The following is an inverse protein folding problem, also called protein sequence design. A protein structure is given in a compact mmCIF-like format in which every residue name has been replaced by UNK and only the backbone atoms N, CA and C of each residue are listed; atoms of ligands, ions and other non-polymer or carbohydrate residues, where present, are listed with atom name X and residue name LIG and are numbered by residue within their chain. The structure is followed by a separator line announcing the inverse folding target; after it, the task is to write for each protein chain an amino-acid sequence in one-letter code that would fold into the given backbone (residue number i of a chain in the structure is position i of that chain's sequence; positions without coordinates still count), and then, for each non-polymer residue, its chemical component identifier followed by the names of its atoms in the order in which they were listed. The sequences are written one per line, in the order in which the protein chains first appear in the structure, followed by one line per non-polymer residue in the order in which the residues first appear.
data_IF_153122811796
#
_entry.id   IF_153122811796
#
_cell.length_a   1.000
_cell.length_b   1.000
_cell.length_c   1.000
_cell.angle_alpha   90.00
_cell.angle_beta   90.00
_cell.angle_gamma   90.00
#
_symmetry.space_group_name_H-M   'P 1'
#
loop_
_entity.id
_entity.type
_entity.pdbx_description
1 polymer ?
#
# COMPACT_ATOMS: atom_id res chain seq x y z
N UNK A 1 19.22 54.81 31.08
CA UNK A 1 20.11 54.46 30.24
C UNK A 1 18.95 52.38 30.42
N UNK A 2 18.91 52.71 31.67
CA UNK A 2 17.71 51.24 31.78
C UNK A 2 16.80 51.34 31.33
N UNK A 3 15.93 52.02 31.42
CA UNK A 3 14.55 52.98 31.04
C UNK A 3 14.76 52.47 29.15
N UNK A 4 15.17 52.84 28.73
CA UNK A 4 15.49 52.67 27.38
C UNK A 4 15.64 51.27 26.84
N UNK A 5 16.65 50.35 27.47
CA UNK A 5 16.28 48.81 27.69
C UNK A 5 15.20 48.21 27.72
N UNK A 6 14.59 48.20 28.91
CA UNK A 6 12.83 48.23 29.08
C UNK A 6 12.18 48.31 28.10
N UNK A 7 12.01 49.58 27.24
CA UNK A 7 11.46 49.95 26.05
C UNK A 7 11.58 48.86 24.90
N UNK A 8 12.96 48.97 24.71
CA UNK A 8 13.18 48.02 23.72
C UNK A 8 13.16 46.28 24.00
N UNK A 9 13.25 45.93 24.73
CA UNK A 9 12.53 44.53 25.45
C UNK A 9 11.10 44.68 25.14
N UNK A 10 10.41 45.19 25.97
CA UNK A 10 9.21 45.68 25.99
C UNK A 10 8.24 45.25 24.00
N UNK A 11 8.98 46.42 23.23
CA UNK A 11 8.94 46.41 21.84
C UNK A 11 9.39 45.01 21.15
N UNK A 12 10.24 44.38 21.75
CA UNK A 12 10.34 43.00 20.95
C UNK A 12 9.72 41.95 21.71
N UNK A 13 9.04 41.95 22.55
CA UNK A 13 8.16 40.69 22.80
C UNK A 13 6.65 41.05 22.88
N UNK A 14 6.79 42.70 22.32
CA UNK A 14 5.08 42.80 21.93
C UNK A 14 5.25 42.25 20.48
N UNK A 15 6.03 42.10 19.12
CA UNK A 15 6.14 42.20 17.91
C UNK A 15 6.83 40.45 18.09
N UNK A 16 7.14 40.23 18.76
CA UNK A 16 7.58 38.64 18.82
C UNK A 16 5.96 37.77 19.07
N UNK A 17 5.19 38.44 20.25
CA UNK A 17 3.91 37.86 20.55
C UNK A 17 2.79 38.50 19.18
N UNK A 18 2.84 39.27 18.77
CA UNK A 18 2.28 39.67 17.39
C UNK A 18 2.74 38.40 16.09
N UNK A 19 4.13 38.37 16.06
CA UNK A 19 4.31 37.47 14.81
C UNK A 19 3.80 36.28 15.60
N UNK A 20 3.80 35.63 16.72
CA UNK A 20 3.23 34.05 17.03
C UNK A 20 1.64 33.97 16.59
N UNK A 21 1.19 35.04 16.87
CA UNK A 21 -0.39 35.27 16.91
C UNK A 21 -0.23 35.47 15.01
N UNK A 22 0.02 36.20 14.37
CA UNK A 22 0.40 36.11 12.59
C UNK A 22 0.92 35.24 12.27
N UNK A 23 1.64 34.47 12.96
CA UNK A 23 2.60 32.83 12.37
C UNK A 23 1.08 32.06 12.63
N UNK A 24 0.17 31.88 13.87
CA UNK A 24 -0.58 30.92 14.12
C UNK A 24 -1.79 31.29 13.43
N UNK A 25 -2.52 32.95 12.65
CA UNK A 25 -3.80 33.08 12.12
C UNK A 25 -3.26 32.88 10.41
N UNK A 26 -2.19 33.51 10.21
CA UNK A 26 -1.76 33.61 9.02
C UNK A 26 -0.94 31.88 8.67
N UNK A 27 -1.20 30.99 9.60
CA UNK A 27 -0.74 29.54 9.78
C UNK A 27 0.37 29.42 8.28
N UNK A 28 1.98 29.27 8.57
CA UNK A 28 2.78 28.71 8.21
C UNK A 28 2.44 29.21 6.35
N UNK A 29 3.11 30.23 6.09
CA UNK A 29 2.93 30.67 4.58
C UNK A 29 2.66 29.67 3.46
N UNK A 30 1.37 30.07 2.86
CA UNK A 30 1.17 29.68 1.71
C UNK A 30 1.13 28.09 1.92
N UNK A 31 -0.44 28.02 2.50
CA UNK A 31 -1.26 26.78 1.66
C UNK A 31 -1.53 27.42 0.45
N UNK A 32 -0.58 26.95 -0.63
CA UNK A 32 -0.88 27.34 -2.13
C UNK A 32 -2.11 26.44 -1.96
N UNK A 33 -3.02 27.58 -2.55
CA UNK A 33 -4.04 27.05 -2.80
C UNK A 33 -4.51 26.17 -3.23
N UNK A 34 -5.37 24.57 -2.39
CA UNK A 34 -5.23 23.46 -2.31
C UNK A 34 -4.59 23.14 -3.97
N UNK A 35 -3.60 22.50 -4.24
CA UNK A 35 -3.28 21.84 -5.57
C UNK A 35 -4.26 21.41 -6.17
N UNK A 36 -4.88 21.36 -7.31
CA UNK A 36 -6.33 20.75 -7.78
C UNK A 36 -6.42 19.48 -7.99
N UNK A 37 -7.08 19.09 -6.61
CA UNK A 37 -7.70 17.79 -6.42
C UNK A 37 -7.30 16.78 -7.54
N UNK A 38 -6.19 16.06 -7.36
CA UNK A 38 -5.76 15.54 -8.71
C UNK A 38 -4.20 14.92 -8.73
N UNK A 39 -3.45 15.81 -7.59
CA UNK A 39 -1.87 15.43 -7.73
C UNK A 39 -1.20 15.31 -6.45
N UNK A 40 -2.06 15.47 -5.11
CA UNK A 40 -1.61 14.39 -4.18
C UNK A 40 -1.43 13.26 -4.59
N UNK A 41 0.46 12.81 -4.18
CA UNK A 41 0.74 11.21 -3.90
C UNK A 41 -0.14 10.16 -3.49
N UNK A 42 -1.34 10.75 -3.65
CA UNK A 42 -2.26 9.54 -2.76
C UNK A 42 -3.05 8.77 -3.83
N UNK A 43 -2.13 8.52 -4.66
CA UNK A 43 -2.70 7.30 -5.51
C UNK A 43 -2.65 5.78 -4.95
N UNK A 44 -3.81 5.32 -4.38
CA UNK A 44 -3.80 4.04 -4.03
C UNK A 44 -3.89 3.37 -5.45
N UNK A 45 -3.58 2.55 -5.92
CA UNK A 45 -3.59 1.96 -6.86
C UNK A 45 -5.04 1.78 -6.97
N UNK A 46 -5.27 1.65 -8.31
CA UNK A 46 -7.09 1.83 -8.86
C UNK A 46 -7.22 0.04 -8.72
N UNK A 47 -6.44 -0.64 -8.61
CA UNK A 47 -6.51 -1.77 -8.46
C UNK A 47 -5.59 -2.59 -7.83
N UNK A 48 -5.62 -3.52 -6.86
CA UNK A 48 -4.54 -4.28 -6.42
C UNK A 48 -3.86 -3.84 -5.37
N UNK A 49 -4.41 -2.98 -4.37
CA UNK A 49 -3.87 -2.34 -2.97
C UNK A 49 -2.88 -3.47 -2.41
N UNK A 50 -1.84 -3.30 -1.71
CA UNK A 50 -1.12 -4.01 -0.79
C UNK A 50 -1.38 -3.42 0.75
N UNK A 51 -0.64 -3.98 1.72
CA UNK A 51 -0.04 -3.21 2.73
C UNK A 51 0.93 -2.10 2.65
N UNK A 52 2.03 -2.50 2.02
CA UNK A 52 3.18 -1.14 1.70
C UNK A 52 2.15 0.09 0.81
N UNK A 53 1.28 -0.16 0.55
CA UNK A 53 0.80 1.12 0.11
C UNK A 53 -0.21 1.85 0.84
N UNK A 54 -1.24 1.13 1.29
CA UNK A 54 -1.78 1.58 2.88
C UNK A 54 -0.99 2.40 3.90
N UNK A 55 0.54 1.68 3.81
CA UNK A 55 1.50 2.74 5.32
C UNK A 55 2.45 3.71 4.32
N UNK A 56 1.79 4.04 2.83
CA UNK A 56 2.47 5.13 2.09
C UNK A 56 1.65 5.89 1.97
N UNK A 57 0.10 6.11 2.70
CA UNK A 57 -0.61 7.02 2.48
C UNK A 57 0.16 7.97 3.43
N UNK A 58 -0.64 9.55 2.99
CA UNK A 58 -0.68 10.88 3.67
C UNK A 58 -1.51 11.90 3.63
N UNK A 59 -2.18 12.34 4.75
CA UNK A 59 -3.47 12.56 4.78
C UNK A 59 -3.56 13.72 5.39
N UNK A 60 -4.08 14.94 4.76
CA UNK A 60 -3.66 16.42 5.62
C UNK A 60 -4.59 16.64 6.95
N UNK A 61 -3.63 17.57 7.45
CA UNK A 61 -4.48 17.79 8.98
C UNK A 61 -5.13 18.67 8.99
N UNK A 62 -6.49 18.58 9.54
CA UNK A 62 -7.35 19.89 10.07
C UNK A 62 -7.89 20.07 10.84
N UNK A 63 -8.12 21.01 11.94
CA UNK A 63 -7.98 21.90 12.99
C UNK A 63 -9.30 21.16 13.71
N UNK A 64 -10.39 20.53 13.09
CA UNK A 64 -11.36 19.75 13.45
C UNK A 64 -11.09 17.93 12.80
N UNK A 65 -10.40 17.56 13.28
CA UNK A 65 -9.62 15.98 12.39
C UNK A 65 -9.48 15.04 13.42
N UNK A 66 -9.95 13.74 13.02
CA UNK A 66 -9.52 12.00 13.69
C UNK A 66 -8.09 12.65 14.51
N UNK A 67 -8.15 11.82 15.11
CA UNK A 67 -6.59 11.84 16.15
C UNK A 67 -5.44 11.32 15.07
N UNK A 68 -4.25 11.88 14.66
CA UNK A 68 -3.77 11.17 13.67
C UNK A 68 -3.20 9.83 14.31
N UNK A 69 -2.97 9.37 15.41
CA UNK A 69 -2.79 8.53 16.41
C UNK A 69 -3.96 7.42 16.12
N UNK A 70 -5.19 7.49 15.94
CA UNK A 70 -6.19 6.85 15.63
C UNK A 70 -6.22 6.14 14.24
N UNK A 71 -5.59 7.27 13.57
CA UNK A 71 -6.20 6.77 11.77
C UNK A 71 -4.70 6.09 12.01
N UNK A 72 -3.45 6.51 12.55
CA UNK A 72 -2.37 5.68 12.20
C UNK A 72 -2.57 4.15 12.73
N UNK A 73 -3.06 3.80 13.79
CA UNK A 73 -3.21 2.38 14.01
C UNK A 73 -4.29 1.92 13.03
N UNK A 74 -5.56 2.44 12.96
CA UNK A 74 -5.68 1.64 11.92
C UNK A 74 -5.62 1.52 10.60
N UNK A 75 -4.72 2.42 9.63
CA UNK A 75 -4.14 1.80 8.08
C UNK A 75 -3.05 0.83 9.09
N UNK A 76 -2.38 0.28 9.74
CA UNK A 76 -1.60 -0.62 10.21
C UNK A 76 -2.35 -1.56 10.27
N UNK A 77 -3.15 -1.81 11.04
CA UNK A 77 -3.97 -2.55 11.14
C UNK A 77 -4.69 -3.14 9.62
N UNK A 78 -5.06 -1.97 8.70
CA UNK A 78 -5.84 -2.33 7.38
C UNK A 78 -4.40 -3.51 6.62
N UNK A 79 -3.33 -2.28 6.65
CA UNK A 79 -2.19 -3.25 5.88
C UNK A 79 -1.75 -4.36 5.85
N UNK A 80 -1.98 -4.86 7.29
CA UNK A 80 -1.50 -6.22 7.99
C UNK A 80 -2.85 -7.28 7.36
N UNK A 81 -3.86 -6.57 7.18
CA UNK A 81 -5.00 -7.77 7.29
C UNK A 81 -5.14 -7.47 5.24
N UNK A 82 -4.54 -6.73 4.73
CA UNK A 82 -5.08 -6.75 2.67
C UNK A 82 -3.63 -7.51 2.85
N UNK A 83 -2.32 -7.51 3.28
CA UNK A 83 -1.03 -8.62 3.25
C UNK A 83 -1.95 -9.89 3.53
N UNK A 84 -2.40 -10.32 4.92
CA UNK A 84 -2.62 -11.62 5.10
C UNK A 84 -3.91 -12.12 3.88
N UNK A 85 -4.94 -11.49 3.47
CA UNK A 85 -5.96 -11.98 2.46
C UNK A 85 -5.15 -12.01 0.93
N UNK A 86 -4.04 -11.26 0.60
CA UNK A 86 -3.00 -11.58 -0.48
C UNK A 86 -2.77 -12.49 -0.53
N UNK A 87 -1.67 -13.19 0.60
CA UNK A 87 -0.87 -14.71 0.70
C UNK A 87 -2.20 -15.41 0.73
N UNK A 88 -3.28 -15.44 0.97
CA UNK A 88 -3.88 -16.85 1.29
C UNK A 88 -4.29 -16.44 0.02
N UNK A 89 -4.77 -15.42 -1.10
CA UNK A 89 -5.41 -16.04 -2.31
C UNK A 89 -4.19 -16.30 -3.48
N UNK A 90 -2.76 -16.01 -2.91
CA UNK A 90 -1.68 -16.40 -3.63
C UNK A 90 -1.58 -17.92 -3.55
N UNK A 91 -1.75 -18.14 -1.89
CA UNK A 91 -1.82 -20.08 -1.46
C UNK A 91 -2.71 -20.53 -2.26
N UNK A 92 -3.84 -20.46 -2.58
CA UNK A 92 -4.79 -20.95 -3.18
C UNK A 92 -4.85 -21.46 -4.17
N UNK A 93 -4.26 -20.14 -5.43
CA UNK A 93 -4.01 -20.16 -6.66
C UNK A 93 -2.97 -21.28 -7.17
N UNK A 94 -1.85 -20.98 -6.50
CA UNK A 94 -0.73 -21.89 -6.13
C UNK A 94 -1.39 -23.52 -6.58
N UNK A 95 -1.86 -24.06 -5.30
CA UNK A 95 -2.52 -25.10 -5.32
C UNK A 95 -3.58 -25.42 -6.14
N UNK A 96 -4.21 -24.20 -6.93
CA UNK A 96 -5.23 -24.72 -7.94
C UNK A 96 -4.10 -25.23 -9.55
N UNK A 97 -2.94 -23.99 -9.31
CA UNK A 97 -2.09 -24.03 -10.56
C UNK A 97 -1.55 -26.00 -10.68
N UNK A 98 -1.03 -26.33 -9.21
CA UNK A 98 -0.51 -27.38 -8.83
C UNK A 98 -1.26 -28.68 -9.04
N UNK A 99 -2.51 -28.72 -8.88
CA UNK A 99 -3.70 -29.64 -9.33
C UNK A 99 -4.15 -29.98 -10.80
N UNK A 100 -3.92 -28.89 -11.38
CA UNK A 100 -4.18 -28.37 -13.28
C UNK A 100 -2.88 -29.27 -13.97
N UNK A 101 -1.80 -28.96 -12.94
CA UNK A 101 -0.53 -29.63 -13.86
C UNK A 101 -1.08 -31.14 -13.47
N UNK A 102 -0.70 -31.89 -12.76
CA UNK A 102 -0.92 -32.85 -11.97
C UNK A 102 -2.02 -33.95 -12.94
N UNK A 103 -3.57 -33.38 -13.02
CA UNK A 103 -4.07 -33.66 -13.50
C UNK A 103 -3.72 -34.07 -15.56
N UNK A 104 -2.65 -32.93 -16.04
CA UNK A 104 -2.46 -32.92 -17.19
C UNK A 104 -0.96 -34.05 -17.21
N UNK A 105 -0.46 -34.18 -16.43
CA UNK A 105 0.83 -35.53 -16.11
C UNK A 105 -0.40 -36.74 -16.60
N UNK A 106 -1.17 -37.16 -15.59
CA UNK A 106 -1.63 -38.37 -15.78
C UNK A 106 -2.88 -38.72 -16.97
N UNK A 107 -2.90 -37.63 -17.87
CA UNK A 107 -3.12 -37.79 -18.65
C UNK A 107 -2.45 -38.19 -19.56
N UNK A 108 -1.65 -37.22 -20.01
CA UNK A 108 0.13 -37.80 -20.84
C UNK A 108 0.57 -38.71 -20.49
N UNK A 109 0.69 -39.83 -19.53
CA UNK A 109 1.21 -41.38 -18.97
C UNK A 109 0.02 -41.63 -19.45
N UNK A 110 -1.07 -41.91 -19.34
CA UNK A 110 -2.24 -42.69 -19.94
C UNK A 110 -2.38 -42.93 -21.72
N UNK A 111 -1.93 -42.05 -22.07
CA UNK A 111 -2.04 -42.09 -24.00
C UNK A 111 -0.52 -42.19 -24.63
N UNK A 112 0.89 -42.17 -23.72
CA UNK A 112 1.53 -42.92 -24.18
C UNK A 112 1.88 -44.55 -23.86
N UNK A 113 0.72 -45.15 -23.40
CA UNK A 113 0.71 -46.34 -23.50
C UNK A 113 -0.12 -46.97 -24.17
N UNK A 114 -0.52 -46.34 -25.37
CA UNK A 114 -1.12 -47.01 -26.76
C UNK A 114 -0.55 -46.32 -27.97
N UNK A 115 0.89 -47.34 -28.08
CA UNK A 115 1.47 -47.57 -28.97
C UNK A 115 0.53 -49.21 -29.69
N UNK A 116 0.36 -49.26 -30.80
CA UNK A 116 -0.28 -50.53 -31.21
C UNK A 116 0.49 -51.14 -32.51
N UNK A 117 1.42 -51.61 -31.93
CA UNK A 117 2.21 -52.68 -32.95
C UNK A 117 2.01 -53.52 -32.07
N UNK A 118 0.88 -54.45 -32.72
CA UNK A 118 0.57 -54.69 -34.13
C UNK A 118 2.02 -55.78 -34.67
N UNK A 119 1.99 -57.41 -34.04
CA UNK A 119 2.08 -58.61 -34.89
C UNK A 119 3.10 -58.51 -35.65
N UNK A 120 4.79 -58.96 -34.83
CA UNK A 120 4.80 -60.18 -36.53
C UNK A 120 5.43 -61.41 -35.34
N UNK A 121 4.56 -62.40 -36.25
CA UNK A 121 4.23 -63.68 -35.87
C UNK A 121 5.28 -64.41 -36.01
N UNK A 122 6.22 -65.15 -34.94
CA UNK A 122 6.45 -66.75 -35.35
C UNK A 122 5.49 -67.20 -35.31
N UNK A 123 5.09 -68.91 -35.73
CA UNK A 123 6.11 -69.26 -35.94
C UNK A 123 5.97 -69.99 -37.45
N UNK A 124 7.07 -70.86 -37.79
CA UNK A 124 7.04 -72.26 -37.93
C UNK A 124 8.47 -73.19 -37.76
N UNK A 125 8.21 -74.80 -37.93
CA UNK A 125 9.20 -75.51 -37.08
C UNK A 125 9.16 -76.77 -38.47
N UNK A 126 10.88 -77.30 -38.54
CA UNK A 126 11.10 -78.32 -39.31
C UNK A 126 10.94 -77.76 -40.70
#
# INVERSE_FOLDING_TARGET
MLTLLIYVVVIAVVAAALFFVASIVFGRGEELGPLPEGTTATVLPAEGVTGPDVRSLKFQQTLRGYKPSEVDWALERLGGEIDMLRSRLSAAQSSATAQSSNAAQSSTTAQSSTVPQAAVSEPDEQ
#
